data_IF_770499887419
#
_entry.id   IF_770499887419
#
_cell.length_a   1.000
_cell.length_b   1.000
_cell.length_c   1.000
_cell.angle_alpha   90.00
_cell.angle_beta   90.00
_cell.angle_gamma   90.00
#
_symmetry.space_group_name_H-M   'P 1'
#
loop_
_entity.id
_entity.type
_entity.pdbx_description
1 polymer ?
#
# COMPACT_ATOMS: atom_id res chain seq x y z
N UNK A 1 20.37 13.72 0.61
CA UNK A 1 20.22 12.29 -0.37
C UNK A 1 19.38 12.18 -0.52
N UNK A 2 19.30 11.27 -1.78
CA UNK A 2 18.10 11.06 -2.34
C UNK A 2 17.79 9.56 -1.85
N UNK A 3 16.44 8.88 -1.56
CA UNK A 3 16.11 7.86 -1.41
C UNK A 3 14.74 7.67 -2.54
N UNK A 4 14.88 6.16 -2.97
CA UNK A 4 14.45 6.06 -4.15
C UNK A 4 13.52 4.25 -3.59
N UNK A 5 11.96 5.03 -3.30
CA UNK A 5 11.50 3.72 -2.97
C UNK A 5 10.22 3.53 -3.81
N UNK A 6 10.54 1.76 -4.50
CA UNK A 6 9.73 1.28 -5.01
C UNK A 6 8.01 0.54 -4.10
N UNK A 7 6.92 0.91 -4.90
CA UNK A 7 6.07 0.51 -3.57
C UNK A 7 4.59 0.27 -4.38
N UNK A 8 3.38 -0.57 -4.28
CA UNK A 8 2.34 -0.99 -4.68
C UNK A 8 1.47 -0.31 -3.45
N UNK A 9 0.57 0.33 -4.13
CA UNK A 9 -0.44 1.03 -3.15
C UNK A 9 -1.66 -0.31 -2.42
N UNK A 10 -1.47 -1.36 -3.27
CA UNK A 10 -2.06 -2.50 -2.48
C UNK A 10 -1.61 -3.31 -2.13
N UNK A 11 -0.05 -3.24 -1.60
CA UNK A 11 0.80 -3.81 -1.11
C UNK A 11 1.16 -3.22 0.71
N UNK A 12 0.61 -4.41 1.32
CA UNK A 12 0.21 -4.28 2.69
C UNK A 12 1.63 -3.98 3.56
N UNK A 13 2.86 -4.38 2.92
CA UNK A 13 4.09 -4.31 3.68
C UNK A 13 4.97 -3.22 2.99
N UNK A 14 4.52 -2.69 2.25
CA UNK A 14 4.63 -1.23 1.83
C UNK A 14 3.98 -0.62 2.33
N UNK A 15 2.85 -0.32 2.83
CA UNK A 15 2.21 0.26 3.88
C UNK A 15 3.40 0.44 5.32
N UNK A 16 3.28 -0.86 5.70
CA UNK A 16 3.86 -1.20 6.68
C UNK A 16 5.52 -0.55 6.92
N UNK A 17 5.95 -0.94 5.59
CA UNK A 17 7.62 -0.45 5.46
C UNK A 17 7.66 1.42 5.23
N UNK A 18 6.49 1.83 4.87
CA UNK A 18 6.41 3.61 4.83
C UNK A 18 6.41 3.88 6.11
N UNK A 19 5.54 3.06 6.63
CA UNK A 19 5.28 4.02 8.44
C UNK A 19 6.45 3.68 8.87
N UNK A 20 6.89 2.70 9.20
CA UNK A 20 8.47 1.99 9.76
C UNK A 20 9.79 2.75 9.37
N UNK A 21 9.84 3.42 8.11
CA UNK A 21 11.28 4.50 7.47
C UNK A 21 10.72 6.02 8.14
N UNK A 22 9.48 6.22 7.99
CA UNK A 22 8.94 7.48 9.02
C UNK A 22 9.67 7.62 10.08
N UNK A 23 9.39 6.32 11.02
CA UNK A 23 9.34 6.41 12.49
C UNK A 23 10.62 6.46 12.42
N UNK A 24 11.78 5.83 11.97
CA UNK A 24 12.77 5.56 11.67
C UNK A 24 13.62 7.06 11.62
N UNK A 25 13.14 7.93 11.03
CA UNK A 25 13.42 9.13 10.48
C UNK A 25 13.35 10.27 11.73
N UNK A 26 12.23 10.21 11.83
CA UNK A 26 11.75 10.80 13.19
C UNK A 26 12.40 10.48 14.77
N UNK A 27 12.42 8.88 14.82
CA UNK A 27 13.58 8.68 16.00
C UNK A 27 15.33 9.40 15.88
N UNK A 28 15.84 9.36 15.09
CA UNK A 28 16.99 10.16 14.79
C UNK A 28 16.85 11.62 15.35
N UNK A 29 15.59 12.37 15.23
CA UNK A 29 15.83 13.72 15.42
C UNK A 29 16.36 14.39 14.60
N UNK A 30 17.60 15.30 15.45
CA UNK A 30 18.06 16.28 14.56
C UNK A 30 19.55 15.68 13.95
N UNK A 31 19.47 14.42 14.21
CA UNK A 31 20.39 13.51 13.58
C UNK A 31 20.01 13.29 12.38
N UNK A 32 19.02 13.35 11.75
CA UNK A 32 18.19 12.80 10.71
C UNK A 32 19.34 13.67 9.59
N UNK A 33 19.54 12.84 7.89
CA UNK A 33 20.05 13.36 7.19
C UNK A 33 19.13 14.49 6.59
N UNK A 34 19.17 15.18 6.19
CA UNK A 34 18.08 15.83 5.23
C UNK A 34 17.78 14.53 3.92
N UNK A 35 16.51 13.95 3.41
CA UNK A 35 16.39 13.18 2.75
C UNK A 35 15.35 13.41 1.71
N UNK A 36 15.18 12.92 0.35
CA UNK A 36 14.26 13.58 -0.43
C UNK A 36 14.31 12.11 -1.05
N UNK A 37 12.61 11.97 -0.67
CA UNK A 37 12.11 10.77 -0.41
C UNK A 37 11.06 10.56 -1.97
N UNK A 38 11.60 9.92 -2.99
CA UNK A 38 10.81 9.59 -4.51
C UNK A 38 10.08 8.17 -4.45
N UNK A 39 8.99 8.48 -4.16
CA UNK A 39 8.08 7.01 -4.84
C UNK A 39 7.58 6.61 -5.77
N UNK A 40 8.28 5.52 -6.49
CA UNK A 40 7.94 4.84 -7.48
C UNK A 40 7.15 3.76 -7.91
N UNK A 41 6.51 3.71 -8.58
CA UNK A 41 5.24 2.97 -9.11
C UNK A 41 6.33 1.38 -9.24
N UNK A 42 5.59 0.17 -8.55
CA UNK A 42 5.67 -1.05 -8.85
C UNK A 42 3.77 -1.53 -8.74
N UNK A 43 3.73 -2.79 -9.64
CA UNK A 43 2.91 -3.51 -9.92
C UNK A 43 2.98 -4.31 -9.67
N UNK A 44 2.53 -4.71 -8.14
CA UNK A 44 2.17 -6.32 -7.87
C UNK A 44 1.80 -7.55 -8.78
N UNK A 45 0.72 -7.26 -9.42
CA UNK A 45 -0.17 -7.53 -10.54
C UNK A 45 -0.11 -6.87 -11.80
N UNK A 46 0.42 -6.93 -12.80
CA UNK A 46 0.58 -5.76 -13.98
C UNK A 46 -0.67 -6.73 -14.94
N UNK A 47 -1.32 -7.77 -14.83
CA UNK A 47 -2.35 -8.59 -15.59
C UNK A 47 -3.51 -7.98 -14.92
N UNK A 48 -3.44 -7.12 -14.22
CA UNK A 48 -4.75 -6.97 -13.25
C UNK A 48 -5.48 -6.01 -14.36
N UNK A 49 -6.58 -6.57 -14.39
CA UNK A 49 -7.63 -5.26 -15.28
C UNK A 49 -8.21 -4.55 -14.37
N UNK A 50 -9.36 -3.53 -14.67
CA UNK A 50 -10.67 -2.75 -13.23
C UNK A 50 -11.45 -3.50 -12.99
N UNK A 51 -12.16 -4.72 -13.77
CA UNK A 51 -12.99 -5.60 -12.97
C UNK A 51 -12.11 -5.71 -11.86
N UNK A 52 -13.75 -5.51 -10.59
CA UNK A 52 -13.05 -6.33 -9.02
C UNK A 52 -13.47 -7.53 -8.88
N UNK A 53 -11.88 -8.23 -8.05
CA UNK A 53 -12.34 -9.33 -7.77
C UNK A 53 -12.16 -9.08 -6.51
N UNK A 54 -12.98 -10.07 -5.59
CA UNK A 54 -12.64 -10.43 -4.20
C UNK A 54 -11.40 -10.67 -4.03
N UNK A 55 -10.23 -9.76 -3.04
CA UNK A 55 -9.14 -9.98 -2.83
C UNK A 55 -8.91 -11.26 -2.15
N UNK A 56 -9.65 -11.73 -1.18
CA UNK A 56 -9.56 -13.76 -0.88
C UNK A 56 -9.55 -14.53 -1.85
N UNK A 57 -10.94 -14.43 -2.87
CA UNK A 57 -10.68 -15.04 -3.92
C UNK A 57 -9.42 -14.75 -5.16
N UNK A 58 -8.50 -14.17 -5.06
CA UNK A 58 -7.57 -13.63 -5.64
C UNK A 58 -6.82 -14.21 -4.89
N UNK A 59 -6.55 -14.20 -4.08
CA UNK A 59 -5.17 -14.67 -3.12
C UNK A 59 -5.46 -16.41 -3.29
N UNK A 60 -6.94 -16.87 -3.03
CA UNK A 60 -6.62 -18.12 -2.81
C UNK A 60 -6.09 -19.06 -4.32
N UNK A 61 -6.69 -18.02 -5.51
CA UNK A 61 -6.05 -18.46 -6.52
C UNK A 61 -4.78 -18.64 -6.72
N UNK A 62 -4.03 -17.74 -6.29
CA UNK A 62 -2.51 -17.08 -6.41
C UNK A 62 -1.70 -18.36 -5.04
N UNK A 63 -2.48 -18.46 -3.92
CA UNK A 63 -1.47 -18.75 -2.99
C UNK A 63 -1.66 -20.16 -2.43
N UNK A 64 -3.00 -21.02 -2.85
CA UNK A 64 -3.37 -22.57 -2.80
C UNK A 64 -4.01 -22.86 -2.30
N UNK A 65 -5.22 -21.68 -1.92
CA UNK A 65 -6.79 -22.14 -0.90
C UNK A 65 -6.84 -21.08 -0.22
N UNK A 66 -7.88 -21.27 0.41
CA UNK A 66 -8.91 -20.18 1.46
C UNK A 66 -8.31 -20.21 2.75
N UNK A 67 -7.50 -21.59 3.42
CA UNK A 67 -6.97 -21.36 5.01
C UNK A 67 -5.22 -20.98 4.97
N UNK A 68 -5.03 -20.46 3.83
CA UNK A 68 -3.87 -20.43 4.01
C UNK A 68 -3.67 -18.52 3.78
N UNK A 69 -4.44 -18.09 2.95
CA UNK A 69 -4.98 -16.71 2.67
C UNK A 69 -5.77 -16.03 3.93
N UNK A 70 -6.24 -17.24 4.81
CA UNK A 70 -6.85 -16.63 5.62
C UNK A 70 -5.51 -16.08 6.85
N UNK A 71 -4.84 -17.34 6.91
CA UNK A 71 -3.63 -16.97 8.21
C UNK A 71 -2.47 -15.73 7.68
N UNK A 72 -2.34 -15.92 6.21
CA UNK A 72 -1.73 -14.56 5.97
C UNK A 72 -1.61 -13.92 6.07
N UNK A 73 -3.11 -13.17 5.97
CA UNK A 73 -4.37 -11.74 6.11
C UNK A 73 -4.27 -11.32 7.50
N UNK A 74 -4.52 -12.54 8.30
CA UNK A 74 -4.48 -11.99 9.80
C UNK A 74 -3.16 -12.18 10.40
N UNK A 75 -2.13 -12.67 9.96
CA UNK A 75 -0.39 -12.13 10.52
C UNK A 75 0.19 -10.67 9.99
N UNK A 76 -0.81 -10.62 8.97
CA UNK A 76 -0.14 -8.86 7.84
C UNK A 76 -0.93 -8.14 8.73
N UNK A 77 -2.13 -8.39 8.56
CA UNK A 77 -3.18 -7.13 9.71
C UNK A 77 -2.42 -7.15 10.98
N UNK A 78 -2.45 -7.89 11.75
CA UNK A 78 -1.89 -8.36 12.93
C UNK A 78 -0.35 -7.28 13.08
N UNK A 79 0.45 -7.55 12.53
CA UNK A 79 1.70 -6.72 12.38
C UNK A 79 1.39 -5.56 12.08
N UNK A 80 0.66 -4.97 11.04
CA UNK A 80 0.17 -3.50 10.65
C UNK A 80 -0.43 -2.94 11.76
N UNK A 81 -1.46 -3.40 12.21
CA UNK A 81 -1.94 -3.30 13.68
C UNK A 81 -1.19 -2.75 15.41
N UNK A 82 0.22 -3.83 14.90
CA UNK A 82 0.72 -3.35 15.97
C UNK A 82 1.69 -2.17 16.01
N UNK A 83 1.66 -2.16 14.29
CA UNK A 83 2.95 -0.41 14.25
C UNK A 83 1.50 1.10 14.42
N UNK A 84 0.44 0.29 14.80
CA UNK A 84 -0.76 1.72 14.77
C UNK A 84 -1.01 1.75 13.54
N UNK A 85 -0.95 0.86 12.38
CA UNK A 85 -1.66 0.97 11.19
C UNK A 85 -3.29 0.67 11.58
N UNK A 86 -4.35 1.68 10.86
CA UNK A 86 -5.57 0.74 11.03
C UNK A 86 -6.03 0.30 9.58
N UNK A 87 -5.28 -0.87 9.28
CA UNK A 87 -5.72 -2.26 7.84
C UNK A 87 -6.99 -3.12 8.21
N UNK A 88 -7.54 -3.40 7.95
CA UNK A 88 -8.71 -4.06 8.00
C UNK A 88 -8.77 -4.93 6.60
N UNK A 89 -8.77 -6.32 6.55
CA UNK A 89 -8.87 -7.04 5.43
C UNK A 89 -10.53 -7.36 5.28
N UNK A 90 -11.31 -6.95 6.31
CA UNK A 90 -12.64 -7.51 6.02
C UNK A 90 -13.58 -6.14 5.65
N UNK A 91 -12.98 -5.39 4.96
CA UNK A 91 -13.67 -4.05 4.57
C UNK A 91 -13.95 -4.57 3.01
N UNK A 92 -13.55 -5.41 2.07
CA UNK A 92 -14.24 -5.78 1.12
C UNK A 92 -13.20 -5.17 -0.19
N UNK A 93 -11.98 -5.83 0.36
CA UNK A 93 -10.45 -5.10 -0.73
C UNK A 93 -10.87 -5.89 -1.98
N UNK A 94 -10.62 -5.39 -2.90
CA UNK A 94 -10.44 -6.04 -4.22
C UNK A 94 -9.42 -6.05 -5.21
N UNK A 95 -9.58 -7.61 -6.01
CA UNK A 95 -7.94 -7.69 -6.85
C UNK A 95 -8.30 -6.45 -8.00
N UNK A 96 -7.44 -5.55 -8.22
CA UNK A 96 -7.75 -4.53 -9.84
C UNK A 96 -6.26 -3.84 -10.33
N UNK A 97 -6.77 -3.08 -11.10
CA UNK A 97 -5.31 -2.46 -11.34
C UNK A 97 -4.91 -1.16 -10.45
N UNK A 98 -3.63 -1.01 -10.35
CA UNK A 98 -3.54 -0.10 -9.72
C UNK A 98 -2.72 1.47 -10.45
N UNK A 99 -2.85 0.88 -11.41
CA UNK A 99 -2.53 1.66 -12.66
C UNK A 99 -2.91 3.58 -12.54
N UNK A 100 -4.36 3.47 -11.97
CA UNK A 100 -5.01 4.82 -11.81
C UNK A 100 -4.64 5.63 -10.90
N UNK A 101 -4.36 4.63 -9.92
CA UNK A 101 -3.75 5.08 -8.63
C UNK A 101 -2.13 5.59 -8.46
N UNK A 102 -1.67 4.83 -9.48
CA UNK A 102 0.40 5.00 -9.73
C UNK A 102 0.05 6.35 -10.35
N UNK A 103 -0.65 6.62 -11.43
CA UNK A 103 -0.59 8.26 -12.26
C UNK A 103 -0.93 9.23 -11.43
N UNK A 104 -1.59 9.30 -10.45
CA UNK A 104 -2.57 10.04 -9.74
C UNK A 104 -1.26 9.95 -8.39
N UNK A 105 -0.29 9.60 -8.54
CA UNK A 105 0.56 9.26 -7.31
C UNK A 105 2.15 10.42 -8.03
N UNK A 106 2.09 10.15 -9.52
CA UNK A 106 3.07 10.65 -9.92
C UNK A 106 2.36 12.15 -10.22
N UNK A 107 1.27 12.13 -10.83
CA UNK A 107 1.18 13.76 -10.45
C UNK A 107 1.21 14.96 -9.23
N UNK A 108 1.10 13.59 -7.98
CA UNK A 108 0.86 14.63 -6.76
C UNK A 108 2.43 14.99 -6.59
N UNK A 109 3.58 13.72 -6.56
CA UNK A 109 5.00 14.10 -7.07
C UNK A 109 5.32 15.25 -7.44
N UNK A 110 4.44 15.93 -9.03
CA UNK A 110 4.69 17.35 -9.47
C UNK A 110 4.23 18.29 -8.62
N UNK A 111 3.28 18.42 -7.80
CA UNK A 111 2.56 19.45 -7.14
C UNK A 111 3.36 19.29 -5.72
N UNK A 112 4.13 18.47 -5.15
CA UNK A 112 5.00 18.63 -4.00
C UNK A 112 3.67 17.47 -2.65
N UNK A 113 2.98 16.84 -3.15
CA UNK A 113 1.83 16.07 -2.20
C UNK A 113 1.85 14.67 -2.40
N UNK A 114 3.17 14.30 -3.14
CA UNK A 114 3.36 12.68 -3.15
C UNK A 114 3.07 11.96 -1.42
N UNK A 115 3.45 11.79 -0.90
CA UNK A 115 3.59 11.31 0.40
C UNK A 115 1.63 11.52 1.19
N UNK A 116 1.11 12.44 0.74
CA UNK A 116 -0.23 12.63 1.50
C UNK A 116 -0.93 11.92 0.62
N UNK A 117 -1.12 12.17 -0.74
CA UNK A 117 -1.85 11.34 -1.58
C UNK A 117 -1.56 9.94 -1.64
N UNK A 118 0.11 9.33 -1.43
CA UNK A 118 0.04 7.95 -1.26
C UNK A 118 -0.59 7.36 0.13
N UNK A 119 -0.20 8.05 0.93
CA UNK A 119 -1.29 7.76 2.51
C UNK A 119 -2.43 8.06 2.36
N UNK A 120 -3.58 8.32 1.37
CA UNK A 120 -4.57 8.90 1.27
C UNK A 120 -4.91 7.40 0.35
N UNK A 121 -4.54 6.63 -0.47
CA UNK A 121 -4.75 5.76 -1.02
C UNK A 121 -4.12 4.43 -0.39
N UNK A 122 -3.10 4.40 0.38
CA UNK A 122 -2.61 3.09 1.12
C UNK A 122 -4.33 3.11 2.22
N UNK A 123 -4.60 3.96 2.86
CA UNK A 123 -5.72 4.10 3.76
C UNK A 123 -7.44 3.99 2.74
N UNK A 124 -7.48 4.47 1.89
CA UNK A 124 -8.90 4.32 0.68
C UNK A 124 -8.45 2.63 0.71
N UNK A 125 -7.70 1.96 0.21
CA UNK A 125 -7.48 0.69 0.14
C UNK A 125 -7.85 -0.15 1.65
N UNK A 126 -6.76 0.17 2.64
CA UNK A 126 -6.96 -1.06 3.42
C UNK A 126 -7.51 -0.62 4.88
N UNK A 127 -8.04 0.85 5.30
CA UNK A 127 -8.86 1.11 6.34
C UNK A 127 -10.47 1.00 5.57
N UNK A 128 -10.64 1.63 4.30
CA UNK A 128 -11.83 2.11 3.54
C UNK A 128 -12.12 0.65 2.85
N UNK A 129 -11.64 0.15 2.55
CA UNK A 129 -12.03 -1.18 1.47
C UNK A 129 -12.48 -0.67 0.05
N UNK A 130 -11.77 0.40 -0.20
CA UNK A 130 -11.84 1.45 -1.68
C UNK A 130 -11.51 0.54 -2.90
N UNK A 131 -12.25 0.41 -3.69
CA UNK A 131 -11.96 0.34 -5.44
C UNK A 131 -10.59 1.38 -5.72
N UNK A 132 -9.75 1.27 -6.08
CA UNK A 132 -8.59 2.04 -6.67
C UNK A 132 -8.47 2.46 -7.96
N UNK A 133 -9.15 1.53 -8.61
CA UNK A 133 -9.42 1.83 -10.06
C UNK A 133 -10.85 2.51 -10.47
N UNK A 134 -11.72 3.01 -9.35
CA UNK A 134 -12.75 3.74 -9.97
C UNK A 134 -12.67 5.46 -9.94
N UNK A 135 -12.81 5.86 -10.56
CA UNK A 135 -12.92 7.12 -11.08
C UNK A 135 -13.32 8.22 -9.91
#
# INVERSE_FOLDING_TARGET
>A
MRIDIWSDVVCPWCWIGKHRFQRALELMGDKAPQVEVRWHPFLLDPDAGTTPVPLRQAYAAKFGGAGRVEQMLAQTQGTAQAEGLPMDFDRGQVRVTTLPAHRLLWLAGREGVQEQVGEALFRAHFEHGRNLADP
#
